data_IF_647111785392
#
_entry.id   IF_647111785392
#
_cell.length_a   1.000
_cell.length_b   1.000
_cell.length_c   1.000
_cell.angle_alpha   90.00
_cell.angle_beta   90.00
_cell.angle_gamma   90.00
#
_symmetry.space_group_name_H-M   'P 1'
#
loop_
_entity.id
_entity.type
_entity.pdbx_description
1 polymer ?
#
# COMPACT_ATOMS: atom_id res chain seq x y z
N UNK A 1 8.50 -0.19 16.69
CA UNK A 1 7.30 0.38 16.59
C UNK A 1 6.21 -0.11 16.40
N UNK A 2 5.28 0.33 16.64
CA UNK A 2 3.55 -0.50 16.09
C UNK A 2 3.14 0.40 15.45
N UNK A 3 2.30 0.06 14.58
CA UNK A 3 1.33 0.82 13.79
C UNK A 3 0.31 1.86 14.48
N UNK A 4 0.15 1.72 15.67
CA UNK A 4 -1.06 2.24 16.76
C UNK A 4 0.28 2.98 17.57
N UNK A 5 1.18 3.02 17.80
CA UNK A 5 2.37 3.87 18.16
C UNK A 5 3.07 4.54 17.25
N UNK A 6 3.24 4.39 16.32
CA UNK A 6 3.26 5.24 15.61
C UNK A 6 2.26 6.34 14.96
N UNK A 7 1.26 6.24 15.27
CA UNK A 7 0.02 6.99 14.87
C UNK A 7 -0.04 7.90 15.93
N UNK A 8 -0.21 7.39 17.06
CA UNK A 8 -0.74 7.83 18.83
C UNK A 8 0.25 8.87 18.65
N UNK A 9 2.15 8.96 18.42
CA UNK A 9 3.11 9.79 18.46
C UNK A 9 3.15 11.07 17.95
N UNK A 10 2.56 11.12 16.68
CA UNK A 10 2.01 12.35 16.09
C UNK A 10 1.14 13.77 16.76
N UNK A 11 0.23 12.78 17.53
CA UNK A 11 -0.58 13.17 18.71
C UNK A 11 -1.57 14.52 17.90
N UNK A 12 -2.57 13.60 16.64
CA UNK A 12 -3.11 14.54 15.87
C UNK A 12 -3.70 15.69 15.90
N UNK A 13 -4.46 15.20 17.30
CA UNK A 13 -5.29 16.49 18.03
C UNK A 13 -4.87 17.85 18.75
N UNK A 14 -3.80 17.97 19.16
CA UNK A 14 -2.97 18.41 19.47
C UNK A 14 -1.68 19.57 19.05
N UNK A 15 -1.30 18.85 17.88
CA UNK A 15 0.17 18.87 17.34
C UNK A 15 -0.38 20.07 15.92
N UNK A 16 0.18 21.34 16.91
CA UNK A 16 -0.04 22.72 15.71
C UNK A 16 0.63 22.12 14.13
N UNK A 17 1.24 21.70 14.21
CA UNK A 17 1.30 20.92 12.36
C UNK A 17 0.07 20.73 11.92
N UNK A 18 -1.34 20.37 12.20
CA UNK A 18 -1.99 19.17 11.64
C UNK A 18 -2.99 20.34 11.96
N UNK A 19 -2.92 20.90 12.98
CA UNK A 19 -4.45 21.67 12.89
C UNK A 19 -5.20 22.64 12.40
N UNK A 20 -6.18 23.03 11.45
CA UNK A 20 -7.15 23.75 10.53
C UNK A 20 -6.80 24.66 10.94
N UNK A 21 -6.81 25.53 9.71
CA UNK A 21 -6.56 27.04 9.87
C UNK A 21 -7.99 27.36 9.23
N UNK A 22 -8.17 28.73 9.36
CA UNK A 22 -9.51 29.24 8.44
C UNK A 22 -9.75 29.03 6.77
N UNK A 23 -8.20 28.77 6.23
CA UNK A 23 -7.83 28.67 4.65
C UNK A 23 -7.29 27.12 4.01
N UNK A 24 -7.05 26.63 5.45
CA UNK A 24 -6.39 24.90 5.15
C UNK A 24 -6.76 23.55 5.88
N UNK A 25 -6.55 23.00 5.38
CA UNK A 25 -6.56 21.26 6.36
C UNK A 25 -5.86 20.81 6.20
N UNK A 26 -4.97 20.03 6.66
CA UNK A 26 -3.39 19.32 6.54
C UNK A 26 -3.99 17.57 6.60
N UNK A 27 -5.45 17.53 6.02
CA UNK A 27 -5.48 15.84 6.24
C UNK A 27 -4.14 15.06 5.47
N UNK A 28 -3.84 15.38 4.36
CA UNK A 28 -2.90 14.84 3.36
C UNK A 28 -1.03 14.45 4.00
N UNK A 29 -1.09 15.72 4.82
CA UNK A 29 0.12 15.74 5.41
C UNK A 29 0.41 14.58 6.38
N UNK A 30 -0.67 15.07 7.46
CA UNK A 30 -0.74 13.82 8.18
C UNK A 30 -0.73 12.53 8.23
N UNK A 31 -1.39 11.91 7.26
CA UNK A 31 -1.53 11.01 6.48
C UNK A 31 -0.30 10.69 5.98
N UNK A 32 0.79 10.87 5.14
CA UNK A 32 1.75 11.37 4.66
C UNK A 32 3.10 11.21 5.66
N UNK A 33 2.82 11.60 6.77
CA UNK A 33 3.61 11.60 7.47
C UNK A 33 3.82 10.43 8.45
N UNK A 34 2.34 10.15 8.97
CA UNK A 34 2.26 8.50 9.25
C UNK A 34 3.12 7.92 8.74
N UNK A 35 2.47 7.48 7.15
CA UNK A 35 3.22 6.69 6.23
C UNK A 35 4.44 6.27 6.15
N UNK A 36 5.32 7.82 6.03
CA UNK A 36 6.46 7.71 5.90
C UNK A 36 7.30 7.14 7.53
N UNK A 37 6.50 7.23 8.56
CA UNK A 37 7.39 7.14 9.63
C UNK A 37 7.05 5.60 9.61
N UNK A 38 6.48 4.79 8.83
CA UNK A 38 6.13 3.48 8.38
C UNK A 38 7.12 2.75 7.61
N UNK A 39 7.58 3.81 6.99
CA UNK A 39 8.58 3.41 5.56
C UNK A 39 7.39 3.16 4.57
N UNK A 40 6.36 3.41 4.53
CA UNK A 40 4.93 2.88 3.93
C UNK A 40 4.60 4.47 2.74
N UNK A 41 5.13 5.17 2.19
CA UNK A 41 4.76 5.97 1.26
C UNK A 41 4.16 6.14 0.74
N UNK A 42 3.40 7.37 1.29
CA UNK A 42 2.03 6.92 -0.06
C UNK A 42 2.42 8.57 -1.28
N UNK A 43 1.63 8.25 -2.45
CA UNK A 43 1.31 9.73 -3.26
C UNK A 43 1.67 11.15 -2.77
N UNK A 44 2.47 12.05 -3.10
CA UNK A 44 2.38 13.61 -2.72
C UNK A 44 1.14 14.16 -3.07
N UNK A 45 0.82 15.71 -2.62
CA UNK A 45 -0.09 16.38 -3.18
C UNK A 45 -1.74 16.22 -2.95
N UNK A 46 -2.78 17.04 -3.51
CA UNK A 46 -3.82 16.76 -2.95
C UNK A 46 -4.51 15.54 -2.71
N UNK A 47 -5.53 15.42 -1.79
CA UNK A 47 -6.19 14.23 -1.91
C UNK A 47 -6.58 13.99 -3.21
N UNK A 48 -7.12 14.60 -3.81
CA UNK A 48 -7.48 14.36 -5.73
C UNK A 48 -6.44 13.57 -6.25
N UNK A 49 -5.39 14.17 -6.39
CA UNK A 49 -3.72 13.73 -6.65
C UNK A 49 -3.37 12.31 -6.41
N UNK A 50 -3.21 12.25 -4.91
CA UNK A 50 -3.41 10.90 -4.71
C UNK A 50 -4.27 10.02 -4.84
N UNK A 51 -5.29 10.25 -4.93
CA UNK A 51 -6.88 9.15 -5.19
C UNK A 51 -6.41 8.86 -6.61
N UNK A 52 -5.76 9.60 -7.25
CA UNK A 52 -5.66 9.21 -9.01
C UNK A 52 -4.84 8.68 -8.94
N UNK A 53 -3.25 8.84 -8.04
CA UNK A 53 -2.32 7.71 -8.38
C UNK A 53 -2.63 6.64 -8.18
N UNK A 54 -3.35 6.62 -6.76
CA UNK A 54 -3.35 4.79 -6.24
C UNK A 54 -4.24 3.98 -7.44
N UNK A 55 -5.33 4.80 -7.85
CA UNK A 55 -6.22 4.26 -9.05
C UNK A 55 -5.50 3.97 -10.07
N UNK A 56 -4.27 4.15 -10.87
CA UNK A 56 -3.33 4.59 -11.55
C UNK A 56 -2.37 3.26 -11.11
N UNK A 57 -2.56 2.65 -10.15
CA UNK A 57 -1.32 1.96 -9.58
C UNK A 57 -0.05 2.07 -10.01
N UNK A 58 0.12 3.45 -9.49
CA UNK A 58 1.44 3.64 -9.45
C UNK A 58 2.41 3.71 -8.15
N UNK A 59 1.74 3.57 -7.10
CA UNK A 59 2.16 3.09 -6.24
C UNK A 59 1.70 1.39 -5.82
N UNK A 60 2.32 0.57 -6.29
CA UNK A 60 1.91 -0.79 -6.64
C UNK A 60 1.69 -1.54 -4.99
N UNK A 61 2.61 -1.19 -4.16
CA UNK A 61 2.28 -1.18 -3.09
C UNK A 61 1.01 -1.13 -2.09
N UNK A 62 0.46 0.04 -2.50
CA UNK A 62 -0.77 -0.04 -1.84
C UNK A 62 -1.63 -0.25 -2.70
N UNK A 63 -2.74 -1.19 -2.20
CA UNK A 63 -3.55 -2.12 -3.00
C UNK A 63 -5.15 -1.71 -2.34
N UNK A 64 -6.07 -1.71 -3.29
CA UNK A 64 -7.42 -1.66 -2.53
C UNK A 64 -7.86 -2.27 -2.39
N UNK A 65 -8.71 -2.30 -0.93
CA UNK A 65 -9.14 -3.53 -0.17
C UNK A 65 -10.42 -2.98 0.08
N UNK A 66 -11.12 -3.92 0.78
CA UNK A 66 -12.58 -3.92 1.33
C UNK A 66 -12.59 -3.28 2.71
N UNK A 67 -13.99 -2.46 3.29
CA UNK A 67 -13.35 -1.90 4.58
C UNK A 67 -13.27 -3.10 5.62
N UNK A 68 -13.85 -3.67 5.61
CA UNK A 68 -13.63 -5.09 6.86
C UNK A 68 -11.92 -5.47 6.78
N UNK A 69 -11.49 -5.33 5.34
CA UNK A 69 -10.52 -5.44 5.39
C UNK A 69 -9.21 -4.73 5.94
N UNK A 70 -9.99 -3.34 5.35
CA UNK A 70 -9.13 -2.71 5.98
C UNK A 70 -8.79 -2.31 7.38
N UNK A 71 -10.25 -2.73 8.17
CA UNK A 71 -9.90 -2.77 9.27
C UNK A 71 -9.06 -3.71 9.64
N UNK A 72 -9.28 -4.98 9.50
CA UNK A 72 -8.03 -5.69 9.61
C UNK A 72 -6.79 -5.70 9.47
N UNK A 73 -6.49 -5.43 8.61
CA UNK A 73 -5.27 -4.93 8.15
C UNK A 73 -5.07 -3.78 9.24
N UNK A 74 -5.66 -2.92 9.37
CA UNK A 74 -4.59 -2.16 10.09
C UNK A 74 -4.77 -2.40 12.05
N UNK A 75 -5.52 -3.28 12.23
CA UNK A 75 -5.73 -4.12 13.44
C UNK A 75 -4.17 -5.12 13.56
N UNK A 76 -3.90 -5.37 12.01
CA UNK A 76 -2.89 -6.53 11.91
C UNK A 76 -0.92 -5.71 11.77
N UNK A 77 -1.89 -3.99 12.09
CA UNK A 77 -0.35 -3.73 12.09
C UNK A 77 0.46 -2.74 10.46
N UNK A 78 -0.76 -2.96 9.58
CA UNK A 78 0.33 -2.67 8.60
C UNK A 78 -0.93 -1.20 7.89
N UNK A 79 -0.36 -0.41 7.39
CA UNK A 79 -0.76 1.14 6.94
C UNK A 79 -1.50 1.00 6.34
N UNK A 80 -3.14 1.76 6.50
CA UNK A 80 -4.29 1.55 6.00
C UNK A 80 -4.60 3.21 6.28
N UNK A 81 -5.05 3.90 4.84
CA UNK A 81 -6.07 4.73 4.54
C UNK A 81 -7.24 4.45 3.95
N UNK A 82 -8.31 5.33 4.32
CA UNK A 82 -9.57 5.74 3.48
C UNK A 82 -9.42 7.15 2.99
N UNK A 83 -9.94 7.25 1.83
CA UNK A 83 -9.63 8.52 0.93
C UNK A 83 -10.77 8.67 0.10
N UNK A 84 -11.04 10.09 0.07
CA UNK A 84 -12.30 10.35 -1.01
C UNK A 84 -11.35 11.46 -1.73
N UNK A 85 -11.85 12.06 -3.24
CA UNK A 85 -10.98 13.29 -3.57
C UNK A 85 -10.80 14.47 -2.64
N UNK A 86 -11.65 15.19 -1.67
CA UNK A 86 -11.47 16.22 -0.68
C UNK A 86 -10.65 15.70 0.21
N UNK A 87 -10.74 14.45 1.10
CA UNK A 87 -10.35 14.07 2.14
C UNK A 87 -9.63 12.63 2.29
N UNK A 88 -8.73 12.18 3.36
CA UNK A 88 -7.80 10.74 3.67
C UNK A 88 -8.05 11.11 5.00
N UNK A 89 -7.88 9.70 5.41
CA UNK A 89 -7.93 9.26 6.84
C UNK A 89 -6.89 7.89 7.38
N UNK A 90 -6.54 8.05 8.01
CA UNK A 90 -5.42 6.81 8.51
C UNK A 90 -6.18 6.03 9.19
N UNK A 91 -6.35 5.29 8.70
CA UNK A 91 -7.31 3.84 9.34
C UNK A 91 -6.98 3.18 10.29
N UNK A 92 -7.26 3.53 11.68
CA UNK A 92 -6.47 3.02 13.33
C UNK A 92 -6.78 1.58 13.51
N UNK A 93 -5.67 1.14 14.09
CA UNK A 93 -5.70 -0.44 14.84
C UNK A 93 -6.84 -0.39 16.38
N UNK A 94 -7.72 -0.22 16.34
CA UNK A 94 -8.96 -0.58 17.27
C UNK A 94 -9.23 -1.91 17.56
N UNK A 95 -8.62 -2.52 16.89
CA UNK A 95 -9.03 -4.36 17.51
C UNK A 95 -10.52 -4.53 17.25
N UNK A 96 -11.29 -4.22 16.44
CA UNK A 96 -12.28 -4.35 16.06
C UNK A 96 -13.16 -5.04 15.07
N UNK A 97 -13.54 -6.19 14.64
CA UNK A 97 -13.90 -6.41 13.28
C UNK A 97 -15.62 -5.69 12.91
N UNK A 98 -14.88 -5.13 11.56
CA UNK A 98 -15.85 -4.07 11.32
C UNK A 98 -16.59 -4.79 10.00
N UNK A 99 -18.16 -4.81 9.88
CA UNK A 99 -18.57 -5.48 8.92
C UNK A 99 -19.36 -4.08 7.93
N UNK A 100 -19.75 -2.77 8.19
CA UNK A 100 -19.89 -2.10 7.07
C UNK A 100 -18.70 -0.28 6.68
N UNK A 101 -18.89 0.25 6.30
CA UNK A 101 -18.08 1.05 6.56
C UNK A 101 -18.08 2.34 7.71
N UNK A 102 -18.94 2.64 8.25
CA UNK A 102 -19.67 3.10 9.44
C UNK A 102 -18.66 2.29 10.99
N UNK A 103 -18.83 1.36 10.90
CA UNK A 103 -17.51 0.35 11.80
C UNK A 103 -16.08 0.62 12.03
N UNK A 104 -15.60 1.31 11.03
CA UNK A 104 -14.11 1.38 11.01
C UNK A 104 -13.78 2.88 11.87
N UNK A 105 -12.89 2.44 12.64
CA UNK A 105 -12.27 3.30 13.33
C UNK A 105 -10.98 4.34 12.86
N UNK A 106 -10.79 5.57 12.81
CA UNK A 106 -9.76 5.90 11.91
C UNK A 106 -9.05 7.13 12.85
N UNK A 107 -7.95 7.65 12.48
CA UNK A 107 -7.16 9.30 13.26
C UNK A 107 -7.28 9.81 11.61
N UNK A 108 -7.29 11.26 11.66
CA UNK A 108 -7.27 12.16 10.90
C UNK A 108 -6.75 13.65 11.19
N UNK A 109 -6.12 14.07 10.60
CA UNK A 109 -5.99 15.84 10.13
C UNK A 109 -7.39 16.24 9.69
N UNK A 110 -7.93 17.57 9.28
CA UNK A 110 -9.03 18.10 8.69
C UNK A 110 -9.77 19.32 8.97
N UNK A 111 -11.15 19.18 8.70
CA UNK A 111 -11.70 19.98 9.53
C UNK A 111 -12.03 20.51 11.06
N UNK A 112 -11.69 18.93 11.92
CA UNK A 112 -11.22 18.69 12.87
C UNK A 112 -10.09 17.44 13.12
N UNK A 113 -9.50 17.67 14.00
CA UNK A 113 -8.64 16.64 14.17
C UNK A 113 -8.98 15.59 15.08
N UNK A 114 -9.00 14.28 15.16
CA UNK A 114 -9.19 13.34 15.77
C UNK A 114 -8.69 12.11 15.60
N UNK A 115 -7.67 11.19 16.85
CA UNK A 115 -7.69 9.81 16.82
C UNK A 115 -8.33 9.22 17.71
N UNK A 116 -8.36 8.07 17.46
CA UNK A 116 -9.06 6.58 17.77
C UNK A 116 -10.33 6.73 17.29
N UNK A 117 -10.82 7.83 16.42
CA UNK A 117 -12.46 7.43 16.14
C UNK A 117 -13.34 6.79 15.36
N UNK A 118 -14.52 6.99 15.33
CA UNK A 118 -15.48 6.66 14.52
C UNK A 118 -15.42 7.54 13.16
N UNK A 119 -14.95 6.19 11.89
CA UNK A 119 -14.96 7.17 10.48
C UNK A 119 -16.18 7.99 10.23
N UNK A 120 -17.43 7.99 10.64
CA UNK A 120 -18.38 8.77 10.45
C UNK A 120 -18.17 10.12 10.94
N UNK A 121 -17.19 10.48 11.44
CA UNK A 121 -16.52 11.75 12.48
C UNK A 121 -15.90 12.54 10.77
N UNK A 122 -15.42 11.54 10.20
CA UNK A 122 -14.59 12.21 8.69
C UNK A 122 -15.71 12.85 7.40
N UNK A 123 -16.65 11.30 7.50
CA UNK A 123 -17.72 12.17 6.36
C UNK A 123 -19.12 11.44 6.79
N UNK A 124 -19.94 12.02 6.04
CA UNK A 124 -21.22 12.03 6.76
C UNK A 124 -21.81 10.65 5.86
N UNK A 125 -22.79 10.00 6.60
CA UNK A 125 -22.85 8.21 6.27
C UNK A 125 -23.72 8.70 4.98
N UNK A 126 -24.05 9.68 3.62
CA UNK A 126 -24.47 9.13 2.78
C UNK A 126 -23.03 9.39 1.68
N UNK A 127 -22.13 9.40 1.67
CA UNK A 127 -20.66 10.13 1.50
C UNK A 127 -19.64 8.63 2.04
N UNK A 128 -20.35 7.56 2.84
CA UNK A 128 -19.34 6.46 3.29
C UNK A 128 -19.02 5.71 1.95
N UNK A 129 -20.40 5.92 1.14
CA UNK A 129 -20.26 4.67 0.00
C UNK A 129 -19.12 4.99 -0.75
N UNK A 130 -18.49 6.36 -0.64
CA UNK A 130 -17.64 6.68 -1.57
C UNK A 130 -16.06 6.70 -1.38
N UNK A 131 -15.98 6.10 -0.32
CA UNK A 131 -14.69 6.25 0.35
C UNK A 131 -13.76 5.02 -0.13
N UNK A 132 -12.90 5.24 -0.84
CA UNK A 132 -11.67 4.22 -1.49
C UNK A 132 -10.75 3.50 -0.30
N UNK A 133 -10.95 2.38 0.01
CA UNK A 133 -9.56 1.82 0.74
C UNK A 133 -8.34 1.87 0.29
N UNK A 134 -7.11 1.90 0.75
CA UNK A 134 -6.04 1.46 0.22
C UNK A 134 -5.46 0.81 1.46
N UNK A 135 -4.67 -0.31 1.25
CA UNK A 135 -4.08 -1.01 2.68
C UNK A 135 -2.35 -1.27 1.78
N UNK A 136 -0.96 -1.13 2.62
CA UNK A 136 -0.04 -1.23 2.05
C UNK A 136 0.07 -2.27 2.90
N UNK A 137 1.05 -3.00 1.73
CA UNK A 137 1.09 -4.79 1.48
C UNK A 137 3.00 -4.52 1.01
N UNK A 138 3.60 -5.01 2.04
CA UNK A 138 5.05 -5.20 1.80
C UNK A 138 5.65 -6.44 1.98
N UNK A 139 5.79 -7.82 1.16
CA UNK A 139 6.31 -9.09 2.12
C UNK A 139 8.13 -9.10 2.56
N UNK A 140 8.35 -7.36 2.27
CA UNK A 140 9.81 -7.72 3.06
C UNK A 140 10.08 -8.75 4.42
N UNK A 141 11.02 -9.56 3.86
CA UNK A 141 11.81 -10.77 4.49
C UNK A 141 10.65 -11.42 5.18
N UNK A 142 9.47 -11.79 4.41
CA UNK A 142 8.26 -12.42 5.02
C UNK A 142 8.91 -13.80 4.07
N UNK A 143 9.54 -14.98 3.92
CA UNK A 143 8.95 -16.26 4.12
C UNK A 143 8.71 -16.32 2.67
N UNK A 144 8.93 -16.80 1.79
CA UNK A 144 8.41 -17.25 0.11
C UNK A 144 8.93 -18.41 -0.32
N UNK A 145 8.15 -18.60 -1.08
CA UNK A 145 8.71 -20.12 -2.26
C UNK A 145 8.67 -19.62 -3.82
N UNK A 146 9.55 -19.78 -4.40
CA UNK A 146 9.28 -19.67 -6.12
C UNK A 146 9.47 -20.72 -6.83
N UNK A 147 8.65 -20.92 -7.80
CA UNK A 147 8.87 -21.87 -8.94
C UNK A 147 10.13 -22.11 -9.95
N UNK A 148 10.76 -20.90 -9.88
CA UNK A 148 11.63 -20.02 -10.44
C UNK A 148 13.33 -20.53 -9.46
N UNK A 149 14.06 -20.71 -10.22
CA UNK A 149 15.85 -20.51 -9.34
C UNK A 149 16.38 -20.97 -11.01
N UNK A 150 16.21 -20.87 -11.89
CA UNK A 150 17.53 -21.02 -12.90
C UNK A 150 17.71 -19.74 -13.74
N UNK A 151 18.14 -19.36 -14.56
CA UNK A 151 18.26 -18.59 -15.66
C UNK A 151 17.02 -18.77 -16.65
N UNK A 152 16.07 -17.61 -16.64
CA UNK A 152 15.52 -17.88 -17.66
C UNK A 152 15.28 -16.67 -18.60
N UNK A 153 15.32 -17.36 -20.23
CA UNK A 153 15.59 -16.49 -21.83
C UNK A 153 14.04 -15.96 -22.11
N UNK A 154 14.00 -15.04 -22.22
CA UNK A 154 12.78 -14.31 -22.84
C UNK A 154 13.35 -13.50 -24.05
N UNK A 155 12.10 -13.79 -25.15
CA UNK A 155 12.95 -13.03 -25.99
C UNK A 155 12.39 -11.94 -26.14
N UNK A 156 12.65 -10.22 -26.29
CA UNK A 156 12.30 -8.90 -26.38
C UNK A 156 10.64 -8.73 -26.61
N UNK A 157 9.90 -7.96 -25.82
CA UNK A 157 8.66 -8.16 -26.25
C UNK A 157 7.60 -9.44 -25.31
N UNK A 158 8.35 -10.98 -25.53
CA UNK A 158 7.52 -11.64 -24.95
C UNK A 158 7.72 -11.68 -23.31
N UNK A 159 7.37 -12.07 -22.54
CA UNK A 159 6.67 -12.54 -20.96
C UNK A 159 6.86 -13.76 -20.73
N UNK A 160 7.81 -14.10 -19.69
CA UNK A 160 7.75 -15.40 -18.72
C UNK A 160 6.81 -14.55 -16.84
N UNK A 161 6.31 -16.35 -16.71
CA UNK A 161 5.17 -16.13 -15.92
C UNK A 161 6.49 -17.22 -14.68
N UNK A 162 6.49 -16.48 -13.33
CA UNK A 162 6.50 -17.33 -12.32
C UNK A 162 5.67 -17.01 -11.04
N UNK A 163 5.42 -17.97 -10.59
CA UNK A 163 4.18 -18.09 -9.18
C UNK A 163 5.70 -18.10 -7.49
N UNK A 164 5.11 -17.42 -7.58
CA UNK A 164 5.50 -17.11 -5.47
C UNK A 164 4.71 -17.06 -4.76
N UNK A 165 5.17 -18.04 -4.00
CA UNK A 165 4.44 -18.36 -2.86
C UNK A 165 4.39 -17.61 -1.70
N UNK A 166 3.56 -16.76 -1.12
CA UNK A 166 4.23 -16.31 0.17
C UNK A 166 2.60 -15.56 0.94
N UNK A 167 2.46 -15.47 1.97
CA UNK A 167 1.57 -15.16 2.99
C UNK A 167 1.32 -13.78 2.85
N UNK A 168 1.83 -12.94 2.39
CA UNK A 168 1.99 -11.28 1.59
C UNK A 168 1.97 -11.31 0.27
N UNK A 169 1.38 -10.21 -0.43
CA UNK A 169 1.91 -9.96 -1.46
C UNK A 169 3.53 -10.10 -1.79
N UNK A 170 4.10 -10.68 -2.41
CA UNK A 170 5.47 -10.40 -2.76
C UNK A 170 6.30 -9.02 -3.75
N UNK A 171 6.82 -8.85 -2.35
CA UNK A 171 7.94 -7.72 -2.97
C UNK A 171 8.55 -8.38 -3.75
N UNK A 172 8.39 -7.50 -5.72
CA UNK A 172 9.15 -8.07 -6.28
C UNK A 172 10.23 -7.11 -6.94
N UNK A 173 11.66 -7.05 -7.19
CA UNK A 173 12.66 -6.35 -8.15
C UNK A 173 13.39 -7.01 -9.14
N UNK A 174 13.25 -6.04 -10.14
CA UNK A 174 14.67 -6.44 -10.90
C UNK A 174 15.40 -5.53 -10.25
N UNK A 175 16.93 -6.25 -10.16
CA UNK A 175 18.35 -5.66 -9.92
C UNK A 175 18.72 -4.94 -10.72
N UNK A 176 18.60 -4.54 -12.08
CA UNK A 176 18.78 -3.50 -13.14
C UNK A 176 17.09 -3.67 -13.77
N UNK A 177 17.33 -2.23 -13.77
CA UNK A 177 15.68 -1.48 -14.40
C UNK A 177 16.07 -1.20 -15.66
N UNK A 178 14.96 -1.39 -16.71
CA UNK A 178 14.92 -1.16 -17.69
C UNK A 178 14.78 -2.48 -18.49
N UNK A 179 15.44 -3.89 -18.06
CA UNK A 179 15.71 -4.85 -18.95
C UNK A 179 14.40 -5.78 -18.65
N UNK A 180 13.75 -5.78 -18.11
CA UNK A 180 11.66 -6.04 -17.83
C UNK A 180 11.07 -5.60 -17.18
N UNK A 181 9.92 -5.55 -17.57
CA UNK A 181 8.91 -5.08 -16.39
C UNK A 181 8.37 -6.25 -15.81
N UNK A 182 7.62 -5.79 -15.00
CA UNK A 182 7.06 -6.96 -13.84
C UNK A 182 5.81 -6.11 -13.40
N UNK A 183 5.06 -7.51 -13.71
CA UNK A 183 3.33 -7.39 -12.91
C UNK A 183 2.81 -8.11 -12.26
N UNK A 184 1.64 -8.57 -11.56
CA UNK A 184 0.99 -9.64 -11.10
C UNK A 184 0.08 -9.37 -12.44
N UNK A 185 0.14 -10.89 -12.82
CA UNK A 185 -1.10 -11.44 -13.78
C UNK A 185 -1.93 -11.76 -13.17
N UNK A 186 -2.09 -12.30 -11.95
CA UNK A 186 -3.21 -12.94 -11.14
C UNK A 186 -2.90 -13.50 -9.78
N UNK A 187 -3.88 -13.76 -8.67
CA UNK A 187 -3.38 -14.44 -7.77
C UNK A 187 -4.39 -15.75 -7.56
N UNK A 188 -4.25 -16.48 -6.36
CA UNK A 188 -4.88 -18.09 -6.30
C UNK A 188 -4.96 -18.08 -5.09
N UNK A 189 -5.55 -17.63 -3.58
CA UNK A 189 -4.56 -17.73 -2.28
C UNK A 189 -3.65 -17.21 -1.89
N UNK A 190 -2.40 -17.74 -1.11
CA UNK A 190 -0.95 -17.24 -1.12
C UNK A 190 0.02 -17.79 -2.38
N UNK A 191 -0.73 -17.97 -3.97
CA UNK A 191 -0.04 -17.69 -4.95
C UNK A 191 -0.16 -16.69 -6.00
N UNK A 192 1.05 -16.12 -5.86
CA UNK A 192 1.10 -15.06 -6.81
C UNK A 192 2.11 -15.39 -8.14
N UNK A 193 0.92 -14.59 -8.99
CA UNK A 193 1.79 -15.26 -10.36
C UNK A 193 2.59 -13.72 -11.21
N UNK A 194 3.43 -13.22 -11.16
CA UNK A 194 4.15 -12.02 -11.58
C UNK A 194 4.54 -12.65 -13.45
N UNK A 195 3.93 -11.67 -13.83
CA UNK A 195 4.55 -11.88 -15.62
C UNK A 195 5.93 -10.88 -15.38
N UNK A 196 6.73 -11.36 -16.01
CA UNK A 196 8.20 -10.51 -16.25
C UNK A 196 8.49 -10.58 -17.75
N UNK A 197 7.91 -8.86 -18.35
CA UNK A 197 8.42 -8.74 -20.19
C UNK A 197 9.63 -8.37 -20.36
N UNK A 198 9.77 -8.90 -21.36
CA UNK A 198 11.38 -8.77 -22.11
C UNK A 198 11.28 -6.96 -22.53
N UNK A 199 11.94 -6.10 -22.04
CA UNK A 199 12.07 -4.94 -22.45
C UNK A 199 12.56 -4.87 -23.57
N UNK A 200 14.25 -4.54 -22.85
CA UNK A 200 15.58 -4.08 -23.64
C UNK A 200 16.90 -5.56 -22.93
N UNK A 201 17.69 -5.80 -24.19
CA UNK A 201 18.33 -6.82 -24.49
C UNK A 201 19.49 -6.95 -23.31
N UNK A 202 19.36 -8.05 -22.29
CA UNK A 202 20.53 -7.76 -21.41
C UNK A 202 19.94 -8.85 -20.43
N UNK A 203 20.79 -9.29 -18.89
CA UNK A 203 20.55 -9.52 -17.78
C UNK A 203 20.51 -8.77 -16.63
N UNK A 204 19.01 -9.14 -16.02
CA UNK A 204 18.83 -8.67 -14.79
C UNK A 204 18.37 -9.84 -13.61
N UNK A 205 18.95 -9.84 -11.93
CA UNK A 205 18.69 -10.83 -11.34
C UNK A 205 17.25 -10.41 -10.83
N UNK A 206 16.71 -11.03 -10.23
CA UNK A 206 15.24 -11.12 -9.92
C UNK A 206 15.14 -10.76 -8.31
N UNK A 207 14.94 -10.42 -7.54
CA UNK A 207 14.82 -10.12 -5.71
C UNK A 207 13.75 -10.37 -5.29
N UNK A 208 12.99 -11.09 -4.22
CA UNK A 208 11.79 -11.31 -3.95
C UNK A 208 12.10 -10.86 -2.81
N UNK A 209 10.87 -10.43 -2.23
CA UNK A 209 11.15 -10.10 -0.61
C UNK A 209 12.11 -9.36 0.30
N UNK A 210 13.19 -8.64 -0.66
CA UNK A 210 14.18 -7.76 -0.32
C UNK A 210 15.26 -9.03 0.74
N UNK A 211 14.86 -10.31 -0.37
CA UNK A 211 16.25 -10.98 -0.21
C UNK A 211 17.57 -10.88 -0.81
N UNK A 212 18.75 -11.11 -0.48
CA UNK A 212 19.77 -10.29 -0.88
C UNK A 212 20.80 -11.42 -1.67
N UNK A 213 19.91 -12.56 -1.59
CA UNK A 213 20.22 -13.45 -2.78
C UNK A 213 19.15 -12.89 -4.31
N UNK A 214 19.96 -13.56 -5.32
CA UNK A 214 19.27 -13.55 -6.76
C UNK A 214 18.13 -15.04 -6.23
N UNK A 215 16.80 -14.64 -6.84
CA UNK A 215 15.97 -16.04 -6.89
C UNK A 215 15.98 -16.70 -8.21
N UNK A 216 16.19 -15.57 -9.03
CA UNK A 216 16.77 -15.97 -10.63
C UNK A 216 17.05 -15.07 -11.42
N UNK A 217 17.12 -15.53 -12.47
CA UNK A 217 17.93 -14.96 -13.49
C UNK A 217 17.05 -14.46 -14.73
N UNK A 218 16.39 -13.05 -15.13
CA UNK A 218 15.81 -12.97 -16.58
C UNK A 218 16.81 -12.67 -17.69
N UNK A 219 17.13 -13.21 -18.72
CA UNK A 219 18.06 -12.44 -19.88
C UNK A 219 17.53 -12.69 -20.50
N UNK A 220 17.20 -11.42 -21.35
CA UNK A 220 16.33 -10.69 -22.04
C UNK A 220 17.31 -10.49 -23.95
N UNK A 221 16.61 -11.43 -24.76
CA UNK A 221 17.35 -11.74 -26.06
C UNK A 221 16.79 -10.99 -27.43
#
# INVERSE_FOLDING_TARGET
MSYKSVIDSFHVETNAKYQPTSSATYCNIFAQDVMRAMKEPLPSGTCSTMLRALQANKYPNWKPVSANVAQSRANAGYGTIGITSDHIVVIYPHGNTASSVSDLYMSMAGYKCFNDTRITYAWKSSVLSTVKFYSYYSADNVSFTCDTHSTVTIKKGNKYQARITCSQYPTVVAGTGGIVSISLASQSGDNYYFAFTGINTGSTGIYINKSSTVVFVCKVV
#
